data_IF_316994388939
#
_entry.id   IF_316994388939
#
_cell.length_a   1.000
_cell.length_b   1.000
_cell.length_c   1.000
_cell.angle_alpha   90.00
_cell.angle_beta   90.00
_cell.angle_gamma   90.00
#
_symmetry.space_group_name_H-M   'P 1'
#
loop_
_entity.id
_entity.type
_entity.pdbx_description
1 polymer ?
#
# COMPACT_ATOMS: atom_id res chain seq x y z
N UNK A 1 -57.02 -36.61 -38.90
CA UNK A 1 -56.06 -35.93 -37.71
C UNK A 1 -56.45 -36.19 -36.35
N UNK A 2 -57.36 -36.92 -35.64
CA UNK A 2 -57.76 -37.26 -34.30
C UNK A 2 -56.11 -38.47 -34.22
N UNK A 3 -56.06 -39.21 -34.99
CA UNK A 3 -55.51 -40.76 -34.98
C UNK A 3 -53.76 -40.04 -35.85
N UNK A 4 -53.75 -39.06 -36.21
CA UNK A 4 -52.04 -38.24 -36.29
C UNK A 4 -51.40 -37.50 -35.20
N UNK A 5 -52.52 -37.13 -34.22
CA UNK A 5 -52.71 -36.17 -33.04
C UNK A 5 -51.54 -37.29 -31.52
N UNK A 6 -52.60 -38.47 -31.90
CA UNK A 6 -52.28 -39.83 -31.01
C UNK A 6 -51.12 -40.33 -31.17
N UNK A 7 -50.87 -40.29 -32.25
CA UNK A 7 -49.60 -40.94 -33.19
C UNK A 7 -48.23 -40.16 -32.97
N UNK A 8 -48.37 -38.80 -32.66
CA UNK A 8 -47.50 -37.61 -32.53
C UNK A 8 -47.49 -37.59 -31.12
N UNK A 9 -48.07 -37.67 -30.16
CA UNK A 9 -48.19 -37.39 -28.35
C UNK A 9 -47.21 -38.39 -27.93
N UNK A 10 -46.99 -39.74 -27.95
CA UNK A 10 -46.36 -40.63 -27.33
C UNK A 10 -44.93 -40.57 -27.82
N UNK A 11 -44.81 -40.26 -28.66
CA UNK A 11 -43.32 -39.89 -29.06
C UNK A 11 -42.60 -38.82 -28.98
N UNK A 12 -43.26 -37.84 -28.91
CA UNK A 12 -42.55 -36.25 -28.09
C UNK A 12 -42.47 -36.46 -26.87
N UNK A 13 -43.39 -37.10 -25.98
CA UNK A 13 -43.34 -37.47 -24.64
C UNK A 13 -42.23 -38.35 -24.36
N UNK A 14 -42.20 -39.06 -24.69
CA UNK A 14 -40.55 -40.10 -25.32
C UNK A 14 -39.37 -39.29 -25.23
N UNK A 15 -39.65 -38.37 -26.34
CA UNK A 15 -38.28 -37.54 -26.75
C UNK A 15 -37.97 -36.86 -25.53
N UNK A 16 -38.86 -36.18 -24.65
CA UNK A 16 -39.12 -34.97 -23.71
C UNK A 16 -38.35 -36.08 -22.61
N UNK A 17 -39.06 -36.93 -22.39
CA UNK A 17 -38.36 -37.46 -20.93
C UNK A 17 -37.28 -38.55 -21.36
N UNK A 18 -36.50 -38.67 -22.48
CA UNK A 18 -34.96 -39.27 -22.66
C UNK A 18 -33.90 -38.02 -23.03
N UNK A 19 -34.45 -36.75 -22.96
CA UNK A 19 -33.59 -35.70 -23.11
C UNK A 19 -32.45 -35.48 -22.21
N UNK A 20 -31.22 -35.81 -22.83
CA UNK A 20 -29.79 -36.06 -21.80
C UNK A 20 -29.63 -34.78 -21.05
N UNK A 21 -29.91 -33.85 -21.91
CA UNK A 21 -29.24 -32.61 -20.84
C UNK A 21 -30.12 -31.20 -21.45
N UNK A 22 -30.53 -30.38 -21.21
CA UNK A 22 -30.83 -28.52 -21.15
C UNK A 22 -30.87 -28.62 -22.37
N UNK A 23 -30.44 -28.09 -23.56
CA UNK A 23 -29.83 -27.93 -24.68
C UNK A 23 -30.88 -28.86 -26.02
N UNK A 24 -30.56 -30.49 -25.67
CA UNK A 24 -31.33 -31.10 -26.19
C UNK A 24 -32.80 -30.76 -25.80
N UNK A 25 -33.27 -30.75 -24.56
CA UNK A 25 -34.71 -30.31 -24.10
C UNK A 25 -34.77 -29.10 -25.10
N UNK A 26 -34.48 -27.88 -25.10
CA UNK A 26 -34.61 -26.45 -25.82
C UNK A 26 -35.24 -26.86 -27.34
N UNK A 27 -33.96 -27.90 -28.07
CA UNK A 27 -34.34 -28.18 -29.37
C UNK A 27 -35.58 -28.72 -29.45
N UNK A 28 -36.11 -29.92 -28.53
CA UNK A 28 -37.46 -30.40 -28.55
C UNK A 28 -38.66 -29.26 -28.49
N UNK A 29 -37.91 -28.55 -27.61
CA UNK A 29 -39.32 -27.15 -26.99
C UNK A 29 -39.01 -26.68 -28.56
N UNK A 30 -37.98 -26.08 -29.15
CA UNK A 30 -38.53 -25.26 -30.60
C UNK A 30 -38.95 -25.84 -31.54
N UNK A 31 -38.34 -27.22 -31.66
CA UNK A 31 -39.35 -28.31 -32.64
C UNK A 31 -40.68 -27.90 -32.61
N UNK A 32 -41.07 -28.32 -31.45
CA UNK A 32 -42.71 -28.45 -30.90
C UNK A 32 -43.77 -27.20 -30.78
N UNK A 33 -42.95 -26.05 -29.60
CA UNK A 33 -43.58 -25.14 -29.58
C UNK A 33 -42.88 -23.79 -30.14
N UNK A 34 -41.83 -24.19 -30.65
CA UNK A 34 -41.52 -22.55 -31.26
C UNK A 34 -42.15 -22.03 -32.47
N UNK A 35 -42.04 -20.42 -32.75
CA UNK A 35 -42.71 -19.98 -34.31
C UNK A 35 -42.88 -20.66 -35.26
N UNK A 36 -42.31 -21.75 -35.54
CA UNK A 36 -42.29 -22.64 -36.31
C UNK A 36 -43.01 -24.14 -36.55
N UNK A 37 -42.85 -24.60 -35.17
CA UNK A 37 -42.82 -25.71 -34.16
C UNK A 37 -43.80 -26.68 -34.54
N UNK A 38 -44.23 -27.79 -34.34
CA UNK A 38 -44.86 -28.55 -35.31
C UNK A 38 -46.54 -28.22 -34.36
N UNK A 39 -46.29 -28.27 -33.51
CA UNK A 39 -47.87 -28.08 -32.30
C UNK A 39 -48.39 -26.33 -32.87
N UNK A 40 -46.88 -25.57 -32.63
CA UNK A 40 -47.58 -24.48 -33.18
C UNK A 40 -48.12 -23.53 -34.81
N UNK A 41 -47.78 -24.83 -35.52
CA UNK A 41 -48.43 -24.87 -37.12
C UNK A 41 -49.46 -25.54 -36.99
N UNK A 42 -50.30 -26.33 -36.51
CA UNK A 42 -51.07 -27.36 -36.07
C UNK A 42 -51.93 -26.13 -35.52
N UNK A 43 -52.04 -25.05 -34.50
CA UNK A 43 -52.79 -24.42 -33.89
C UNK A 43 -53.10 -23.02 -34.80
N UNK A 44 -52.37 -22.93 -36.24
CA UNK A 44 -52.46 -22.02 -37.18
C UNK A 44 -53.90 -22.81 -38.00
N UNK A 45 -53.29 -23.90 -38.31
CA UNK A 45 -54.50 -24.83 -39.33
C UNK A 45 -56.06 -24.51 -38.43
N UNK A 46 -56.32 -24.43 -37.31
CA UNK A 46 -57.24 -24.45 -36.60
C UNK A 46 -58.14 -23.25 -37.26
N UNK A 47 -57.15 -21.92 -37.57
CA UNK A 47 -57.96 -20.38 -38.20
C UNK A 47 -58.73 -20.68 -39.40
N UNK A 48 -58.58 -21.95 -39.74
CA UNK A 48 -58.75 -22.27 -41.70
C UNK A 48 -59.88 -23.00 -41.50
N UNK A 49 -60.31 -24.08 -40.38
CA UNK A 49 -61.28 -24.72 -40.22
C UNK A 49 -62.39 -24.14 -40.10
N UNK A 50 -63.45 -25.19 -40.41
CA UNK A 50 -65.09 -24.71 -40.34
C UNK A 50 -65.29 -24.69 -38.76
N UNK A 51 -66.27 -24.16 -38.12
CA UNK A 51 -66.47 -24.34 -36.72
C UNK A 51 -67.10 -25.54 -36.62
N UNK A 52 -67.57 -25.76 -36.85
CA UNK A 52 -67.99 -27.65 -36.39
C UNK A 52 -66.63 -28.21 -36.09
N UNK A 53 -65.54 -28.46 -37.29
CA UNK A 53 -64.05 -29.32 -37.13
C UNK A 53 -63.40 -28.63 -35.99
N UNK A 54 -63.29 -27.24 -35.59
CA UNK A 54 -62.65 -26.54 -34.90
C UNK A 54 -63.25 -26.95 -33.58
N UNK A 55 -64.58 -27.40 -33.01
CA UNK A 55 -65.07 -27.86 -31.79
C UNK A 55 -64.51 -29.26 -31.22
N UNK A 56 -64.04 -29.78 -32.35
CA UNK A 56 -63.96 -31.36 -32.31
C UNK A 56 -62.47 -31.39 -32.21
N UNK A 57 -61.40 -30.53 -32.86
CA UNK A 57 -60.09 -30.85 -32.82
C UNK A 57 -59.14 -29.26 -32.12
N UNK A 58 -59.99 -28.55 -31.74
CA UNK A 58 -59.59 -27.49 -31.06
C UNK A 58 -58.82 -27.90 -29.57
N UNK A 59 -59.72 -28.77 -28.55
CA UNK A 59 -59.45 -29.39 -27.29
C UNK A 59 -58.80 -30.26 -27.88
N UNK A 60 -58.16 -30.92 -28.84
CA UNK A 60 -57.21 -32.22 -28.67
C UNK A 60 -55.96 -31.72 -29.04
N UNK A 61 -55.47 -30.31 -29.86
CA UNK A 61 -54.41 -29.91 -30.39
C UNK A 61 -54.16 -28.76 -28.84
N UNK A 62 -54.92 -28.36 -28.11
CA UNK A 62 -54.75 -27.82 -27.01
C UNK A 62 -54.02 -28.48 -25.61
N UNK A 63 -54.90 -29.64 -25.69
CA UNK A 63 -54.52 -31.07 -24.89
C UNK A 63 -53.46 -31.58 -25.06
N UNK A 64 -52.64 -31.74 -26.29
CA UNK A 64 -51.34 -31.70 -27.19
C UNK A 64 -50.45 -30.70 -25.77
N UNK A 65 -50.41 -29.76 -26.72
CA UNK A 65 -49.54 -28.43 -26.24
C UNK A 65 -49.87 -28.62 -24.74
N UNK A 66 -50.63 -28.56 -23.79
CA UNK A 66 -50.59 -28.49 -22.57
C UNK A 66 -50.17 -29.76 -22.14
N UNK A 67 -50.05 -30.80 -22.18
CA UNK A 67 -49.02 -31.86 -22.07
C UNK A 67 -48.02 -31.91 -22.82
N UNK A 68 -47.70 -31.46 -23.69
CA UNK A 68 -45.93 -31.40 -24.02
C UNK A 68 -45.55 -29.81 -22.93
N UNK A 69 -45.79 -29.07 -22.76
CA UNK A 69 -45.59 -27.68 -22.09
C UNK A 69 -45.23 -28.26 -20.34
N UNK A 70 -46.24 -28.96 -19.72
CA UNK A 70 -45.88 -29.87 -18.67
C UNK A 70 -44.64 -30.77 -18.43
N UNK A 71 -44.86 -31.47 -19.40
CA UNK A 71 -43.41 -32.59 -19.80
C UNK A 71 -42.31 -31.98 -19.59
N UNK A 72 -42.37 -31.01 -20.85
CA UNK A 72 -40.87 -29.87 -20.57
C UNK A 72 -40.20 -29.45 -19.64
N UNK A 73 -41.61 -28.68 -18.46
CA UNK A 73 -41.36 -28.43 -17.45
C UNK A 73 -40.84 -29.25 -16.39
N UNK A 74 -41.50 -30.00 -16.00
CA UNK A 74 -41.09 -31.31 -15.97
C UNK A 74 -39.65 -31.50 -15.75
N UNK A 75 -39.33 -32.10 -17.33
CA UNK A 75 -38.14 -32.59 -17.47
C UNK A 75 -37.01 -31.64 -17.15
N UNK A 76 -37.26 -30.56 -17.57
CA UNK A 76 -36.58 -29.26 -17.57
C UNK A 76 -35.67 -29.08 -15.90
N UNK A 77 -36.72 -29.20 -14.79
CA UNK A 77 -36.83 -29.30 -13.36
C UNK A 77 -36.19 -30.06 -13.15
N UNK A 78 -36.46 -31.56 -13.39
CA UNK A 78 -34.94 -32.72 -13.36
C UNK A 78 -34.16 -32.85 -13.79
N UNK A 79 -33.41 -32.20 -14.89
CA UNK A 79 -31.93 -31.61 -15.37
C UNK A 79 -31.08 -30.73 -14.63
N UNK A 80 -32.13 -29.99 -14.24
CA UNK A 80 -31.76 -28.45 -13.78
C UNK A 80 -31.37 -29.38 -12.05
N UNK A 81 -32.23 -30.21 -11.20
CA UNK A 81 -31.91 -30.48 -10.12
C UNK A 81 -30.61 -31.46 -10.13
N UNK A 82 -30.85 -32.50 -11.01
CA UNK A 82 -29.44 -33.69 -10.91
C UNK A 82 -28.70 -32.69 -11.75
N UNK A 83 -28.10 -31.09 -12.27
CA UNK A 83 -27.11 -30.87 -12.28
C UNK A 83 -26.85 -30.08 -11.24
N UNK A 84 -27.73 -29.40 -10.09
CA UNK A 84 -27.17 -29.18 -8.86
C UNK A 84 -26.69 -30.40 -8.11
N UNK A 85 -27.57 -30.75 -7.94
CA UNK A 85 -26.66 -31.96 -7.30
C UNK A 85 -25.32 -32.80 -7.66
N UNK A 86 -25.12 -32.77 -8.62
CA UNK A 86 -24.06 -33.20 -9.18
C UNK A 86 -22.62 -32.24 -8.59
N UNK A 87 -22.94 -30.78 -8.95
CA UNK A 87 -22.02 -29.64 -8.46
C UNK A 87 -22.09 -29.48 -7.51
N UNK A 88 -23.35 -29.84 -6.39
CA UNK A 88 -23.01 -29.85 -4.66
C UNK A 88 -22.27 -31.48 -4.35
N UNK A 89 -22.22 -32.32 -5.21
CA UNK A 89 -21.32 -33.07 -4.64
C UNK A 89 -19.70 -33.10 -4.98
N UNK A 90 -19.54 -32.60 -6.33
CA UNK A 90 -18.07 -31.96 -6.66
C UNK A 90 -17.33 -30.79 -5.96
N UNK A 91 -18.42 -29.90 -5.30
CA UNK A 91 -18.22 -28.61 -4.63
C UNK A 91 -18.20 -29.21 -2.83
N UNK A 92 -17.85 -30.50 -2.69
CA UNK A 92 -18.24 -30.38 -1.13
C UNK A 92 -16.30 -30.43 -0.37
N UNK A 93 -16.86 -29.64 0.15
CA UNK A 93 -15.42 -29.06 1.41
C UNK A 93 -15.15 -30.05 2.57
N UNK A 94 -13.92 -30.62 3.00
CA UNK A 94 -14.05 -30.85 3.66
C UNK A 94 -13.69 -30.18 5.08
N UNK A 95 -14.67 -29.98 5.71
CA UNK A 95 -15.17 -29.32 6.24
C UNK A 95 -14.71 -29.87 8.28
N UNK A 96 -13.48 -30.60 8.16
CA UNK A 96 -12.80 -31.36 9.29
C UNK A 96 -11.25 -30.95 9.27
N UNK A 97 -11.04 -30.41 8.30
CA UNK A 97 -9.63 -29.58 7.74
C UNK A 97 -9.61 -28.30 8.78
N UNK A 98 -8.56 -28.01 9.48
CA UNK A 98 -8.47 -26.71 10.64
C UNK A 98 -8.34 -25.63 9.26
N UNK A 99 -9.20 -24.39 9.71
CA UNK A 99 -9.25 -23.48 8.65
C UNK A 99 -7.83 -22.84 8.37
N UNK A 100 -7.10 -22.78 7.73
CA UNK A 100 -6.16 -21.75 7.53
C UNK A 100 -6.47 -20.50 8.24
N UNK A 101 -5.17 -20.48 9.29
CA UNK A 101 -5.67 -19.63 10.33
C UNK A 101 -5.60 -18.23 9.28
N UNK A 102 -6.61 -17.43 9.92
CA UNK A 102 -6.71 -16.53 9.56
C UNK A 102 -5.78 -15.48 9.38
N UNK A 103 -5.31 -14.66 8.08
CA UNK A 103 -4.38 -13.93 7.82
C UNK A 103 -3.94 -12.80 9.75
N UNK A 104 -2.42 -13.80 10.12
CA UNK A 104 -1.91 -12.57 10.92
C UNK A 104 -2.03 -11.49 10.68
N UNK A 105 -1.65 -10.36 11.82
CA UNK A 105 -1.89 -9.12 11.35
C UNK A 105 -0.62 -8.82 10.61
N UNK A 106 -0.28 -7.70 9.52
CA UNK A 106 0.69 -7.80 8.79
C UNK A 106 1.31 -6.06 9.22
N UNK A 107 3.17 -6.49 8.98
CA UNK A 107 3.77 -5.22 9.37
C UNK A 107 3.54 -3.74 8.50
N UNK A 108 3.16 -2.89 8.95
CA UNK A 108 3.06 -1.37 8.50
C UNK A 108 4.03 -1.26 7.99
N UNK A 109 3.66 -0.73 6.07
CA UNK A 109 4.93 0.01 5.45
C UNK A 109 6.11 0.65 6.26
N UNK A 110 5.74 1.67 7.35
CA UNK A 110 6.45 2.65 7.47
C UNK A 110 7.45 1.87 8.59
N UNK A 111 7.12 0.61 9.63
CA UNK A 111 7.63 -0.55 10.42
C UNK A 111 8.83 -1.06 9.68
N UNK A 112 8.13 -1.62 8.67
CA UNK A 112 9.06 -2.22 7.38
C UNK A 112 10.51 -1.62 7.18
N UNK A 113 9.90 -0.15 6.62
CA UNK A 113 11.03 0.82 5.99
C UNK A 113 11.60 1.19 7.37
N UNK A 114 11.69 1.28 8.34
CA UNK A 114 12.35 1.65 10.09
C UNK A 114 12.83 0.18 9.81
N UNK A 115 12.31 -0.64 9.70
CA UNK A 115 13.88 -1.80 10.19
C UNK A 115 14.69 -2.31 8.90
N UNK A 116 14.63 -2.08 7.87
CA UNK A 116 15.24 -1.79 6.55
C UNK A 116 16.27 -0.47 6.71
N UNK A 117 16.09 0.03 7.46
CA UNK A 117 16.87 1.38 7.53
C UNK A 117 18.07 1.56 8.71
N UNK A 118 17.41 1.16 9.85
CA UNK A 118 18.07 0.22 10.63
C UNK A 118 18.79 -1.54 10.56
N UNK A 119 19.13 -2.31 9.48
CA UNK A 119 19.23 -2.91 9.28
C UNK A 119 20.82 -2.55 8.26
N UNK A 120 20.36 -1.35 7.37
CA UNK A 120 21.08 -0.98 6.53
C UNK A 120 22.53 0.28 6.93
N UNK A 121 22.07 0.41 8.25
CA UNK A 121 22.29 2.09 8.70
C UNK A 121 23.48 0.88 9.78
N UNK A 122 23.06 -0.37 9.99
CA UNK A 122 24.04 -1.15 11.06
C UNK A 122 25.30 -2.01 10.24
N UNK A 123 24.51 -2.23 9.67
CA UNK A 123 26.09 -2.29 8.38
C UNK A 123 27.32 -1.61 8.02
N UNK A 124 26.64 0.07 7.80
CA UNK A 124 27.44 0.69 8.06
C UNK A 124 28.14 1.11 9.38
N UNK A 125 27.74 0.59 10.03
CA UNK A 125 28.37 0.89 11.48
C UNK A 125 27.79 1.83 12.74
N UNK A 126 26.78 2.21 11.76
CA UNK A 126 25.69 3.06 12.98
C UNK A 126 25.34 2.44 14.07
N UNK A 127 24.75 3.00 14.98
CA UNK A 127 23.94 2.54 16.06
C UNK A 127 22.87 3.10 15.84
N UNK A 128 21.56 2.41 16.64
CA UNK A 128 19.89 3.26 16.70
C UNK A 128 20.05 3.81 17.58
N UNK A 129 20.19 5.45 17.61
CA UNK A 129 19.54 6.73 19.02
C UNK A 129 18.17 6.53 19.23
N UNK A 130 17.49 6.82 20.59
CA UNK A 130 16.19 6.72 20.77
C UNK A 130 16.18 8.53 21.69
N UNK A 131 14.90 9.18 21.32
CA UNK A 131 14.68 10.12 22.35
C UNK A 131 13.65 10.71 22.57
N UNK A 132 13.13 11.47 23.64
CA UNK A 132 11.68 12.05 23.81
C UNK A 132 11.45 12.70 22.48
N UNK A 133 9.98 12.13 22.47
CA UNK A 133 8.96 13.18 21.29
C UNK A 133 8.68 14.56 22.05
N UNK A 134 8.43 14.22 23.30
CA UNK A 134 7.86 15.65 23.41
C UNK A 134 9.78 16.55 24.20
N UNK A 135 9.93 17.65 23.83
CA UNK A 135 11.37 18.03 23.85
C UNK A 135 11.67 19.51 24.37
N UNK A 136 12.14 20.22 24.89
CA UNK A 136 12.94 21.26 25.25
C UNK A 136 12.87 22.34 23.75
N UNK A 137 12.55 23.46 24.04
CA UNK A 137 12.91 24.22 22.91
C UNK A 137 14.42 24.56 22.71
N UNK A 138 14.90 24.25 23.77
CA UNK A 138 16.21 24.07 23.51
C UNK A 138 17.14 23.56 22.23
N UNK A 139 16.71 21.84 22.90
CA UNK A 139 17.12 20.83 22.25
C UNK A 139 16.76 21.09 21.04
N UNK A 140 15.56 21.73 21.07
CA UNK A 140 14.96 21.37 19.15
C UNK A 140 15.13 22.33 18.50
N UNK A 141 15.52 23.56 18.73
CA UNK A 141 16.19 25.07 18.16
C UNK A 141 17.32 25.20 18.46
N UNK A 142 17.74 25.90 19.76
CA UNK A 142 18.42 27.00 20.12
C UNK A 142 19.88 26.04 20.33
N UNK A 143 20.06 24.41 20.47
CA UNK A 143 21.37 23.87 20.21
C UNK A 143 21.60 23.46 18.36
N UNK A 144 20.24 23.75 17.95
CA UNK A 144 20.72 23.28 16.88
C UNK A 144 21.09 24.71 15.70
N UNK A 145 21.64 25.62 16.59
CA UNK A 145 21.43 27.50 15.49
C UNK A 145 20.75 28.02 15.03
N UNK A 146 19.20 27.20 15.42
CA UNK A 146 17.82 27.93 14.94
C UNK A 146 17.60 29.07 15.85
N UNK A 147 17.78 30.06 15.56
CA UNK A 147 17.55 31.38 16.17
C UNK A 147 16.29 32.14 16.59
N UNK A 148 15.65 32.49 17.56
CA UNK A 148 14.08 32.61 18.17
C UNK A 148 13.45 33.53 17.26
N UNK A 149 13.82 33.98 16.55
CA UNK A 149 13.37 34.87 15.05
C UNK A 149 12.91 33.73 14.02
N UNK A 150 13.60 32.61 14.09
CA UNK A 150 13.37 31.87 12.26
C UNK A 150 11.80 31.22 12.45
N UNK A 151 11.24 31.36 11.11
CA UNK A 151 9.84 31.01 11.00
C UNK A 151 9.31 29.19 11.83
N UNK A 152 10.17 28.94 11.80
CA UNK A 152 10.10 27.25 12.43
C UNK A 152 9.72 27.10 13.66
N UNK A 153 9.75 28.44 14.20
CA UNK A 153 9.64 28.26 15.84
C UNK A 153 8.56 29.12 16.01
N UNK A 154 7.39 29.57 14.95
CA UNK A 154 6.43 30.38 15.15
C UNK A 154 4.84 29.53 15.50
N UNK A 155 4.01 29.34 16.87
CA UNK A 155 3.17 28.84 16.73
C UNK A 155 1.85 28.28 15.70
N UNK A 156 2.36 28.85 14.61
CA UNK A 156 2.00 28.02 13.56
C UNK A 156 2.33 27.21 12.72
N UNK A 157 3.41 26.80 12.91
CA UNK A 157 4.49 25.70 12.49
C UNK A 157 5.08 24.70 13.29
N UNK A 158 4.86 25.14 14.87
CA UNK A 158 5.45 23.98 16.11
C UNK A 158 4.11 23.95 16.76
N UNK A 159 4.02 22.76 17.28
CA UNK A 159 3.32 22.56 18.65
C UNK A 159 3.99 22.67 19.83
N UNK A 160 3.28 23.59 20.34
CA UNK A 160 3.99 23.94 22.03
C UNK A 160 3.22 23.41 22.89
N UNK A 161 3.66 22.88 24.27
CA UNK A 161 2.44 22.45 25.09
C UNK A 161 2.33 23.28 25.89
N UNK A 162 0.71 23.64 26.54
CA UNK A 162 0.14 24.61 27.38
C UNK A 162 0.56 23.80 28.91
N UNK A 163 1.03 25.31 29.97
CA UNK A 163 1.29 24.48 31.41
C UNK A 163 2.80 24.29 32.45
N UNK A 164 3.59 24.72 31.35
CA UNK A 164 5.18 25.13 31.42
C UNK A 164 5.70 26.11 32.28
N UNK A 165 5.39 26.89 33.22
CA UNK A 165 5.47 27.99 33.15
C UNK A 165 6.98 28.09 33.75
N UNK A 166 7.56 29.42 33.30
CA UNK A 166 8.81 30.06 33.37
C UNK A 166 9.14 29.89 35.23
N UNK A 167 10.28 29.65 35.11
CA UNK A 167 10.80 29.37 36.57
C UNK A 167 11.92 28.47 36.36
N UNK A 168 12.52 28.13 35.54
CA UNK A 168 13.58 27.18 35.10
C UNK A 168 14.55 27.79 34.42
N UNK A 169 15.67 27.14 34.28
CA UNK A 169 17.13 27.12 33.71
C UNK A 169 16.26 27.03 31.71
N UNK A 170 16.92 27.98 30.89
CA UNK A 170 16.25 28.04 29.91
C UNK A 170 16.27 26.81 28.81
N UNK A 171 16.81 25.78 29.34
CA UNK A 171 16.95 24.43 29.23
C UNK A 171 15.75 23.67 29.11
N UNK A 172 14.81 24.61 30.13
CA UNK A 172 13.77 23.36 30.38
C UNK A 172 12.51 23.98 30.23
N UNK A 173 12.58 25.45 30.16
CA UNK A 173 11.19 26.32 30.50
C UNK A 173 10.28 26.33 29.45
N UNK A 174 10.65 25.54 28.23
CA UNK A 174 9.27 25.15 26.97
C UNK A 174 9.45 24.07 26.49
N UNK A 175 8.40 23.89 26.37
CA UNK A 175 7.91 22.11 25.66
C UNK A 175 7.59 22.03 24.18
N UNK A 176 8.09 21.42 23.57
CA UNK A 176 7.39 21.30 22.03
C UNK A 176 7.12 19.83 21.91
N UNK A 177 6.27 19.45 20.77
CA UNK A 177 6.38 18.29 20.19
C UNK A 177 7.72 18.38 18.94
N UNK A 178 8.68 17.33 19.05
CA UNK A 178 10.12 17.53 18.07
C UNK A 178 9.37 17.67 17.15
N UNK A 179 9.45 18.60 16.26
CA UNK A 179 9.85 19.37 14.84
C UNK A 179 10.33 18.56 13.75
N UNK A 180 11.98 17.51 14.11
CA UNK A 180 12.68 17.10 13.75
C UNK A 180 13.41 15.67 14.84
N UNK A 181 13.98 15.27 14.17
CA UNK A 181 14.73 13.98 15.31
C UNK A 181 16.16 14.50 15.31
N UNK A 182 16.54 15.90 15.14
CA UNK A 182 17.54 15.91 15.32
C UNK A 182 18.14 16.37 16.97
N UNK A 183 17.41 16.66 17.82
CA UNK A 183 17.14 16.81 19.08
C UNK A 183 17.95 15.92 19.79
N UNK A 184 17.69 14.17 19.24
CA UNK A 184 18.45 13.15 19.40
C UNK A 184 20.11 12.86 19.49
N UNK A 185 20.28 13.68 18.26
CA UNK A 185 21.72 14.01 18.08
C UNK A 185 22.37 14.92 19.13
N UNK A 186 21.43 16.13 19.59
CA UNK A 186 21.78 16.91 20.34
C UNK A 186 22.51 16.11 21.38
N UNK A 187 21.11 15.07 22.39
CA UNK A 187 21.51 14.48 23.35
C UNK A 187 22.27 13.50 23.03
N UNK A 188 22.80 13.02 21.81
CA UNK A 188 23.93 11.95 22.03
C UNK A 188 25.08 12.37 21.86
N UNK A 189 25.11 13.58 21.32
CA UNK A 189 26.85 14.74 21.90
C UNK A 189 26.59 15.31 23.49
N UNK A 190 25.91 15.31 24.08
CA UNK A 190 25.76 16.03 25.09
C UNK A 190 26.56 14.84 25.94
N UNK A 191 26.01 13.37 26.21
CA UNK A 191 26.03 12.03 26.79
C UNK A 191 27.24 11.11 26.32
N UNK A 192 27.41 11.33 25.19
CA UNK A 192 28.47 10.36 24.32
C UNK A 192 29.87 11.48 23.92
N UNK A 193 30.89 10.92 24.50
CA UNK A 193 32.36 11.10 23.65
C UNK A 193 32.55 10.60 22.13
N UNK A 194 32.86 11.29 21.24
CA UNK A 194 33.00 11.23 19.99
C UNK A 194 34.27 9.95 19.71
N UNK A 195 34.11 8.89 18.75
CA UNK A 195 33.42 9.01 17.43
C UNK A 195 31.86 8.75 18.24
N UNK A 196 31.20 9.39 16.97
CA UNK A 196 29.20 8.90 17.26
C UNK A 196 29.38 8.69 15.73
N UNK A 197 28.47 7.73 15.60
CA UNK A 197 27.68 7.22 14.59
C UNK A 197 26.24 6.49 14.90
N UNK A 198 25.52 7.32 14.43
CA UNK A 198 24.16 6.92 14.95
C UNK A 198 23.28 7.29 14.12
N UNK A 199 21.65 6.92 13.92
CA UNK A 199 20.88 7.21 13.27
C UNK A 199 19.46 6.95 14.04
N UNK A 200 18.99 8.46 13.82
CA UNK A 200 17.36 8.65 15.07
C UNK A 200 16.61 8.73 14.35
N UNK A 201 15.35 6.99 13.83
CA UNK A 201 14.58 6.97 13.74
C UNK A 201 13.54 7.09 14.72
N UNK A 202 12.46 8.51 14.28
CA UNK A 202 10.80 8.51 15.00
C UNK A 202 10.25 9.60 14.45
N UNK A 203 8.58 9.45 15.23
CA UNK A 203 7.73 10.43 14.87
C UNK A 203 8.20 11.97 15.30
N UNK A 204 7.25 12.50 14.25
CA UNK A 204 7.85 14.53 14.22
C UNK A 204 6.67 14.47 14.17
N UNK A 205 6.12 16.26 14.37
CA UNK A 205 5.47 16.85 14.14
C UNK A 205 5.80 18.47 13.68
N UNK A 206 4.74 18.92 12.60
CA UNK A 206 4.27 19.80 12.34
C UNK A 206 2.84 20.31 12.12
N UNK A 207 2.52 21.81 12.72
CA UNK A 207 1.46 21.83 12.41
C UNK A 207 0.82 22.16 10.80
N UNK A 208 1.02 21.70 10.01
CA UNK A 208 0.82 21.50 8.42
C UNK A 208 0.44 20.71 8.00
N UNK A 209 -0.81 20.97 7.82
CA UNK A 209 -1.81 19.48 6.86
C UNK A 209 -2.73 19.93 5.51
N UNK A 210 -1.73 18.84 4.65
CA UNK A 210 -2.26 19.02 3.41
C UNK A 210 -2.06 17.33 2.56
N UNK A 211 -2.21 17.47 0.90
CA UNK A 211 -1.89 16.06 0.59
C UNK A 211 -0.84 15.22 0.73
N UNK A 212 0.00 16.19 0.85
CA UNK A 212 1.42 15.77 1.23
C UNK A 212 2.17 16.12 2.43
N UNK A 213 1.18 16.17 2.90
CA UNK A 213 1.70 16.80 4.68
C UNK A 213 0.87 16.52 6.07
N UNK A 214 0.92 15.80 6.86
CA UNK A 214 0.46 15.67 7.88
C UNK A 214 1.33 16.24 9.06
N UNK A 215 0.43 16.14 10.41
CA UNK A 215 0.39 16.97 11.47
C UNK A 215 1.53 15.88 11.89
N UNK A 216 1.60 14.53 11.95
CA UNK A 216 2.61 13.47 12.47
C UNK A 216 2.68 12.75 11.14
N UNK A 217 4.44 12.49 11.36
CA UNK A 217 5.00 12.07 10.11
C UNK A 217 6.36 11.28 10.89
N UNK A 218 6.76 10.31 10.38
CA UNK A 218 7.74 9.63 10.36
C UNK A 218 9.43 10.40 9.86
N UNK A 219 10.27 10.43 10.57
CA UNK A 219 11.83 11.07 10.14
C UNK A 219 12.96 10.26 10.27
N UNK A 220 13.87 9.64 9.68
CA UNK A 220 15.13 9.44 10.45
C UNK A 220 16.09 10.47 9.77
N UNK A 221 17.20 10.63 11.02
CA UNK A 221 18.52 11.65 10.50
C UNK A 221 19.70 10.45 11.17
N UNK A 222 20.62 10.90 10.66
CA UNK A 222 21.74 10.44 10.98
C UNK A 222 22.77 11.44 11.10
N UNK A 223 24.19 10.82 12.33
CA UNK A 223 24.83 11.76 12.70
C UNK A 223 26.33 10.97 12.81
N UNK A 224 27.20 11.53 12.03
CA UNK A 224 28.55 11.40 12.46
C UNK A 224 29.44 12.14 13.03
N UNK A 225 30.22 12.45 14.15
CA UNK A 225 31.25 13.20 14.41
C UNK A 225 32.57 11.92 14.80
N UNK A 226 34.07 12.52 14.66
CA UNK A 226 35.07 12.10 14.54
C UNK A 226 35.81 12.99 13.95
N UNK A 227 37.31 12.75 14.00
CA UNK A 227 38.26 13.66 13.61
C UNK A 227 38.29 13.18 11.81
N UNK A 228 38.58 14.17 11.23
CA UNK A 228 38.77 14.40 9.79
C UNK A 228 37.42 14.00 8.79
N UNK A 229 36.60 14.41 9.52
CA UNK A 229 35.25 13.60 8.49
C UNK A 229 35.36 15.17 7.54
N UNK A 230 34.71 14.46 6.21
CA UNK A 230 34.50 15.40 4.80
C UNK A 230 33.05 15.55 4.08
N UNK A 231 32.80 16.02 3.36
CA UNK A 231 31.72 16.20 2.44
C UNK A 231 31.85 14.80 1.50
N UNK A 232 33.09 14.42 1.63
CA UNK A 232 33.27 12.95 0.84
C UNK A 232 32.75 11.81 1.29
N UNK A 233 33.06 11.67 2.93
CA UNK A 233 32.57 10.49 3.68
C UNK A 233 30.69 10.81 3.89
N UNK A 234 30.30 11.68 3.89
CA UNK A 234 28.89 11.71 3.71
C UNK A 234 28.50 11.64 2.11
N UNK A 235 28.65 11.95 1.03
CA UNK A 235 28.50 11.92 -0.23
C UNK A 235 28.46 9.62 -0.40
N UNK A 236 29.63 9.47 -0.13
CA UNK A 236 29.75 7.84 0.44
C UNK A 236 28.79 7.69 0.85
N UNK A 237 28.24 7.51 2.72
CA UNK A 237 27.43 6.98 2.91
C UNK A 237 26.28 7.38 2.32
N UNK A 238 25.47 8.16 2.17
CA UNK A 238 24.42 8.69 1.31
C UNK A 238 24.79 7.61 0.10
N UNK A 239 25.16 7.59 -0.92
CA UNK A 239 25.39 6.85 -1.89
C UNK A 239 25.08 5.35 -1.83
N UNK A 240 26.05 4.82 -0.75
CA UNK A 240 26.40 3.59 -0.74
C UNK A 240 24.44 2.88 0.06
N UNK A 241 24.03 4.04 1.19
CA UNK A 241 22.50 3.60 1.59
C UNK A 241 21.24 3.82 0.81
N UNK A 242 21.38 4.58 -0.12
CA UNK A 242 20.29 4.80 -1.58
C UNK A 242 20.39 3.68 -2.30
N UNK A 243 21.64 3.22 -2.73
CA UNK A 243 21.73 2.22 -3.24
C UNK A 243 21.09 0.75 -2.92
N UNK A 244 21.99 0.66 -1.46
CA UNK A 244 20.91 -0.78 -0.73
C UNK A 244 19.77 -0.48 -0.73
N UNK A 245 19.00 0.62 0.04
CA UNK A 245 17.31 0.82 0.27
C UNK A 245 16.76 0.53 -1.09
N UNK A 246 17.41 1.19 -2.39
CA UNK A 246 16.39 0.89 -3.74
C UNK A 246 17.07 -0.25 -4.29
N UNK A 247 17.67 -1.16 -3.72
CA UNK A 247 17.98 -1.95 -4.52
C UNK A 247 18.61 -1.95 -5.64
N UNK A 248 19.12 -0.98 -6.01
CA UNK A 248 19.72 -0.27 -7.19
C UNK A 248 21.16 -0.29 -7.60
N UNK A 249 21.99 -0.52 -8.33
CA UNK A 249 23.26 -0.08 -8.59
C UNK A 249 23.40 1.38 -9.52
N UNK A 250 22.26 1.56 -10.11
CA UNK A 250 22.19 2.65 -10.59
C UNK A 250 22.05 4.01 -10.07
N UNK A 251 21.85 3.71 -8.94
CA UNK A 251 21.85 5.25 -8.43
C UNK A 251 22.63 6.62 -8.59
N UNK A 252 22.29 7.62 -9.24
CA UNK A 252 22.88 8.84 -9.12
C UNK A 252 22.41 9.73 -8.00
N UNK A 253 23.46 10.59 -7.37
CA UNK A 253 23.38 11.50 -6.80
C UNK A 253 23.65 12.73 -7.23
N UNK A 254 22.95 14.22 -6.91
CA UNK A 254 23.65 15.06 -7.12
C UNK A 254 23.21 15.77 -5.80
N UNK A 255 24.20 16.45 -5.47
CA UNK A 255 24.02 17.49 -4.48
C UNK A 255 23.96 18.70 -4.49
N UNK A 256 22.91 19.48 -4.37
CA UNK A 256 22.47 20.71 -4.38
C UNK A 256 22.77 21.19 -3.44
N UNK A 257 23.39 23.20 -3.71
CA UNK A 257 23.45 23.60 -2.11
C UNK A 257 22.21 24.11 -1.74
N UNK A 258 21.88 24.33 -0.44
CA UNK A 258 20.83 24.58 0.19
C UNK A 258 21.40 25.20 1.65
N UNK A 259 20.57 25.56 2.35
CA UNK A 259 21.11 26.54 3.44
C UNK A 259 19.93 25.63 4.64
N UNK A 260 20.52 25.01 5.72
CA UNK A 260 20.21 24.89 7.07
C UNK A 260 21.11 25.58 8.19
N UNK A 261 20.06 26.01 9.07
CA UNK A 261 20.89 26.66 10.07
C UNK A 261 21.92 25.45 11.19
N UNK A 262 21.57 24.31 10.95
CA UNK A 262 22.20 23.61 11.86
C UNK A 262 23.88 22.54 10.71
N UNK A 263 23.58 22.67 9.82
CA UNK A 263 24.70 22.87 8.82
C UNK A 263 25.56 23.41 8.21
N UNK A 264 26.67 23.49 8.11
CA UNK A 264 27.54 24.12 6.98
C UNK A 264 28.88 23.21 6.69
N UNK A 265 28.59 23.53 4.86
CA UNK A 265 28.35 23.17 3.87
C UNK A 265 26.88 22.57 4.16
N UNK A 266 25.33 23.09 3.62
CA UNK A 266 24.37 22.24 3.70
C UNK A 266 24.16 22.18 2.24
N UNK A 267 23.19 20.59 1.63
CA UNK A 267 23.14 20.21 0.61
C UNK A 267 21.87 19.88 0.71
N UNK A 268 20.92 19.77 -0.35
CA UNK A 268 19.78 18.87 -0.90
C UNK A 268 20.46 17.81 -1.70
N UNK A 269 19.72 16.84 -1.44
CA UNK A 269 20.04 15.44 -2.06
C UNK A 269 18.87 15.07 -3.16
N UNK A 270 19.38 15.51 -4.64
CA UNK A 270 18.74 15.01 -5.44
C UNK A 270 18.97 13.05 -5.92
N UNK A 271 17.84 12.27 -6.49
CA UNK A 271 18.26 11.27 -6.73
C UNK A 271 17.86 11.37 -8.17
N UNK A 272 18.43 10.54 -9.39
CA UNK A 272 18.08 10.50 -10.47
C UNK A 272 17.40 9.81 -10.75
N UNK A 273 16.03 9.82 -11.63
CA UNK A 273 15.10 9.00 -11.86
C UNK A 273 14.83 8.68 -13.56
N UNK A 274 13.65 7.37 -13.75
CA UNK A 274 13.55 7.25 -15.30
C UNK A 274 12.53 7.17 -15.52
N UNK A 275 11.51 7.30 -16.53
CA UNK A 275 9.93 6.97 -17.07
C UNK A 275 10.69 5.70 -17.57
N UNK A 276 9.64 5.09 -16.64
CA UNK A 276 9.22 3.31 -16.96
C UNK A 276 7.61 3.56 -17.23
N UNK A 277 6.76 2.96 -18.55
CA UNK A 277 5.78 2.76 -18.73
C UNK A 277 4.66 3.83 -17.64
N UNK A 278 5.34 5.22 -18.24
CA UNK A 278 4.44 6.34 -17.67
C UNK A 278 4.55 6.79 -16.20
N UNK A 279 6.08 5.72 -15.64
CA UNK A 279 5.70 6.06 -13.64
C UNK A 279 7.46 6.73 -13.89
N UNK A 280 7.61 6.84 -12.52
CA UNK A 280 8.77 7.95 -11.90
C UNK A 280 9.54 6.25 -11.48
N UNK A 281 10.34 5.80 -12.15
CA UNK A 281 11.12 4.90 -10.93
C UNK A 281 12.38 5.38 -11.06
N UNK A 282 13.06 5.60 -9.82
CA UNK A 282 14.33 5.76 -9.12
C UNK A 282 15.25 5.05 -9.36
N UNK A 283 16.53 5.67 -10.04
CA UNK A 283 17.66 5.35 -10.65
C UNK A 283 17.55 6.04 -12.52
N UNK A 284 19.19 5.80 -12.44
CA UNK A 284 19.49 6.59 -13.72
C UNK A 284 19.25 7.80 -13.93
N UNK A 285 19.41 9.02 -14.69
CA UNK A 285 19.09 10.20 -14.92
C UNK A 285 18.09 10.80 -15.98
N UNK A 286 18.06 9.77 -17.08
CA UNK A 286 17.49 10.19 -18.34
C UNK A 286 15.58 10.48 -17.72
N UNK A 287 14.80 10.78 -17.17
CA UNK A 287 13.72 11.26 -16.37
C UNK A 287 13.78 12.45 -15.35
N UNK A 288 15.01 12.75 -14.97
CA UNK A 288 15.04 14.00 -14.17
C UNK A 288 15.44 13.76 -12.97
N UNK A 289 15.41 14.62 -11.55
CA UNK A 289 15.91 14.16 -10.57
C UNK A 289 14.72 15.20 -9.62
N UNK A 290 14.67 14.32 -8.21
CA UNK A 290 13.69 13.77 -7.50
C UNK A 290 14.31 14.16 -6.05
N UNK A 291 14.05 15.05 -5.32
CA UNK A 291 14.81 15.51 -4.02
C UNK A 291 13.94 14.36 -3.09
N UNK A 292 15.23 13.90 -1.95
CA UNK A 292 14.73 12.85 -1.72
C UNK A 292 15.56 13.22 0.10
N UNK A 293 16.28 13.65 -0.02
CA UNK A 293 16.65 13.90 1.71
C UNK A 293 17.12 15.74 1.66
N UNK A 294 17.50 16.15 2.50
CA UNK A 294 18.23 17.18 3.56
C UNK A 294 19.97 16.74 3.70
N UNK A 295 21.07 16.98 3.72
CA UNK A 295 21.71 16.67 4.63
C UNK A 295 23.31 18.13 4.61
N UNK A 296 23.64 17.78 5.04
CA UNK A 296 25.18 19.00 5.58
C UNK A 296 26.92 18.44 6.27
N UNK A 297 27.55 19.29 6.34
CA UNK A 297 28.55 19.31 7.32
C UNK A 297 28.20 20.04 8.93
N UNK A 298 28.25 19.19 9.78
CA UNK A 298 27.40 20.27 11.20
C UNK A 298 28.34 21.20 11.28
N UNK A 299 27.25 22.02 11.92
CA UNK A 299 27.71 23.66 11.94
C UNK A 299 28.62 23.66 13.09
N UNK A 300 29.82 24.50 13.21
CA UNK A 300 30.47 24.74 14.61
C UNK A 300 29.85 24.96 15.77
N UNK A 301 29.11 25.94 15.58
CA UNK A 301 28.21 26.38 17.01
C UNK A 301 27.28 25.17 17.76
N UNK A 302 26.78 24.21 16.74
CA UNK A 302 26.09 23.10 17.17
C UNK A 302 27.00 21.88 17.68
N UNK A 303 28.17 21.92 17.57
CA UNK A 303 29.52 21.32 18.14
C UNK A 303 29.50 21.83 19.32
N UNK A 304 29.73 23.11 19.43
CA UNK A 304 30.47 23.93 20.62
C UNK A 304 29.15 23.91 21.93
N UNK A 305 27.33 23.54 21.24
CA UNK A 305 26.67 23.95 22.15
C UNK A 305 26.43 22.64 22.96
N UNK A 306 27.12 21.99 22.16
CA UNK A 306 27.46 20.40 22.78
C UNK A 306 28.43 20.10 23.43
N UNK A 307 29.66 21.25 24.24
CA UNK A 307 30.69 21.06 24.64
C UNK A 307 31.69 20.38 24.09
N UNK A 308 31.49 20.09 22.74
CA UNK A 308 32.78 19.80 21.76
C UNK A 308 33.33 20.94 21.22
N UNK A 309 34.54 20.55 20.77
CA UNK A 309 35.73 21.47 20.43
C UNK A 309 35.85 21.04 18.83
N UNK A 310 34.66 22.13 18.08
CA UNK A 310 34.59 22.34 16.63
C UNK A 310 36.18 22.38 15.73
N UNK A 311 37.06 22.39 16.49
CA UNK A 311 38.59 22.51 16.02
C UNK A 311 39.03 20.76 15.71
N UNK A 312 38.67 20.07 16.64
CA UNK A 312 38.99 18.45 17.26
C UNK A 312 38.34 17.86 16.22
N UNK A 313 37.35 18.01 16.08
CA UNK A 313 35.82 17.46 15.47
C UNK A 313 35.08 17.70 15.01
N UNK A 314 34.72 17.24 13.79
CA UNK A 314 33.41 17.66 12.60
C UNK A 314 32.98 16.64 12.51
N UNK A 315 31.73 16.52 11.84
CA UNK A 315 30.81 15.56 11.99
C UNK A 315 29.83 16.10 10.27
N UNK A 316 28.73 15.10 9.94
CA UNK A 316 27.89 15.03 8.97
C UNK A 316 26.73 15.06 9.66
N UNK A 317 25.48 15.46 9.35
CA UNK A 317 24.40 14.60 9.40
C UNK A 317 23.60 14.90 8.09
N UNK A 318 22.46 14.02 7.96
CA UNK A 318 21.55 13.92 7.19
C UNK A 318 20.23 13.57 7.61
N UNK A 319 18.91 13.98 6.98
CA UNK A 319 18.03 13.59 7.13
C UNK A 319 16.69 13.51 6.16
N UNK A 320 15.67 12.38 6.32
CA UNK A 320 14.73 11.65 5.25
C UNK A 320 13.43 11.16 6.32
N UNK A 321 12.69 12.13 5.43
CA UNK A 321 11.48 11.34 5.96
C UNK A 321 11.24 9.61 5.02
N UNK A 322 10.81 8.95 6.54
CA UNK A 322 10.73 7.88 6.27
C UNK A 322 9.57 7.40 5.42
N UNK A 323 8.15 7.98 5.92
CA UNK A 323 6.73 7.61 4.82
C UNK A 323 7.46 8.20 2.97
N UNK A 324 8.25 9.22 2.98
CA UNK A 324 8.07 9.37 1.44
C UNK A 324 9.42 8.67 0.68
N UNK A 325 10.32 7.89 1.70
CA UNK A 325 10.69 6.71 1.94
C UNK A 325 10.51 5.55 0.93
N UNK A 326 9.19 5.48 1.49
CA UNK A 326 8.27 4.49 1.67
C UNK A 326 7.33 4.20 0.43
N UNK A 327 6.32 5.60 0.26
CA UNK A 327 5.82 5.99 -1.08
C UNK A 327 7.25 5.80 -2.04
N UNK A 328 8.07 6.04 -2.05
CA UNK A 328 8.73 5.75 -3.79
C UNK A 328 9.06 4.79 -3.84
N UNK A 329 9.52 3.64 -2.55
CA UNK A 329 10.09 2.03 -2.78
C UNK A 329 8.49 1.65 -3.25
N UNK A 330 7.60 1.72 -2.91
CA UNK A 330 6.82 0.68 -2.88
C UNK A 330 5.69 1.58 -3.89
N UNK A 331 5.58 2.69 -4.85
CA UNK A 331 4.69 3.39 -5.37
C UNK A 331 3.54 3.82 -5.21
N UNK A 332 3.28 4.38 -3.85
CA UNK A 332 2.35 4.65 -2.56
C UNK A 332 1.87 6.06 -2.98
N UNK A 333 0.92 6.41 -4.07
CA UNK A 333 0.87 7.60 -4.28
C UNK A 333 0.37 9.06 -3.24
N UNK A 334 -0.51 8.58 -1.89
CA UNK A 334 -0.90 9.49 -1.19
C UNK A 334 -0.57 8.71 0.39
N UNK A 335 -0.04 9.80 1.10
CA UNK A 335 0.49 10.50 2.29
C UNK A 335 -0.26 10.03 3.28
N UNK A 336 -1.82 10.10 3.16
CA UNK A 336 -2.55 9.94 4.16
C UNK A 336 -3.31 8.67 4.43
N UNK A 337 -3.15 7.95 3.74
CA UNK A 337 -3.52 6.48 3.37
C UNK A 337 -2.96 5.61 4.48
N UNK A 338 -1.24 6.02 4.68
CA UNK A 338 -0.28 5.34 6.04
C UNK A 338 -0.82 5.52 7.46
N UNK A 339 -2.21 6.62 7.50
CA UNK A 339 -2.37 6.71 8.88
C UNK A 339 -4.10 6.68 8.73
N UNK A 340 -4.61 6.17 7.33
CA UNK A 340 -6.47 6.28 7.48
C UNK A 340 -6.74 4.68 8.56
N UNK A 341 -6.07 3.82 8.57
CA UNK A 341 -6.29 2.52 9.16
C UNK A 341 -7.13 1.87 8.49
N UNK A 342 -7.08 1.76 7.04
CA UNK A 342 -8.05 0.89 5.80
C UNK A 342 -7.39 0.02 5.99
N UNK A 343 -8.36 -1.21 6.46
CA UNK A 343 -7.86 -2.42 6.94
C UNK A 343 -7.66 -3.21 5.09
N UNK A 344 -8.19 -2.36 3.96
CA UNK A 344 -8.09 -3.18 2.83
C UNK A 344 -6.82 -2.90 2.28
N UNK A 345 -5.98 -1.58 2.51
CA UNK A 345 -5.00 -1.09 2.32
C UNK A 345 -4.05 -1.95 3.16
N UNK A 346 -3.99 -1.46 4.07
CA UNK A 346 -3.11 -2.28 5.68
C UNK A 346 -2.84 -3.96 4.65
N UNK A 347 -3.75 -4.68 4.42
CA UNK A 347 -3.31 -6.10 3.61
C UNK A 347 -2.95 -6.00 2.50
N UNK A 348 -3.49 -4.84 1.81
CA UNK A 348 -2.55 -4.79 0.18
C UNK A 348 -0.73 -4.43 0.24
N UNK A 349 -0.36 -3.50 1.23
CA UNK A 349 0.71 -2.94 1.44
C UNK A 349 1.67 -3.92 2.67
N UNK A 350 0.94 -4.40 3.57
CA UNK A 350 1.39 -4.66 4.50
C UNK A 350 2.37 -5.79 4.47
N UNK A 351 3.29 -6.31 4.77
CA UNK A 351 4.37 -7.37 4.56
C UNK A 351 4.41 -8.52 6.06
N UNK A 352 4.18 -9.28 5.71
CA UNK A 352 4.40 -10.74 6.69
C UNK A 352 5.56 -10.31 7.35
N UNK A 353 5.35 -10.76 8.56
CA UNK A 353 6.78 -10.52 9.67
C UNK A 353 8.22 -11.76 9.14
N UNK A 354 7.87 -13.07 8.46
CA UNK A 354 9.00 -13.29 7.82
C UNK A 354 9.28 -13.15 6.35
N UNK A 355 8.57 -12.20 6.02
CA UNK A 355 8.59 -12.23 4.38
C UNK A 355 9.79 -10.48 4.76
N UNK A 356 10.09 -9.90 5.63
CA UNK A 356 11.16 -8.88 5.82
C UNK A 356 12.25 -9.33 5.08
N UNK A 357 12.48 -8.29 4.19
CA UNK A 357 14.13 -8.44 3.56
C UNK A 357 15.26 -8.44 4.12
N UNK A 358 16.05 -9.38 4.58
CA UNK A 358 17.06 -9.28 5.00
C UNK A 358 18.15 -9.20 4.39
N UNK A 359 18.98 -7.80 4.93
CA UNK A 359 20.35 -8.08 4.48
C UNK A 359 21.41 -8.99 4.67
N UNK A 360 21.55 -9.92 4.39
CA UNK A 360 22.14 -11.18 4.36
C UNK A 360 23.70 -11.30 4.11
N UNK A 361 23.56 -9.66 2.66
CA UNK A 361 25.03 -10.22 2.22
C UNK A 361 25.45 -9.25 2.58
N UNK A 362 25.51 -7.88 3.51
CA UNK A 362 25.95 -6.83 3.84
C UNK A 362 25.69 -5.39 2.61
N UNK A 363 25.78 -4.50 3.08
CA UNK A 363 25.40 -3.09 2.43
C UNK A 363 26.71 -3.18 1.25
N UNK A 364 27.88 -4.05 1.15
CA UNK A 364 28.99 -3.94 0.49
C UNK A 364 29.30 -4.91 -0.56
N UNK A 365 28.03 -6.04 -0.14
CA UNK A 365 27.96 -6.84 -0.97
C UNK A 365 28.16 -6.83 -2.18
#
# INVERSE_FOLDING_TARGET
>A
MSNELEQMREPLLAAIADAPALDALETIRVDTLGKQGRITQLLKTLGKMSPEERQVEGPKIHGLREAVTEALGARKAALEQAALDARLASERLDMTLPVEGGSFGTVHPVSQVMDELAEIFADLGFAVATGPEVETDWHNFTALNIPETHPARAMHDTFYLAGVEAGGDERTVRRVLRTHTSPVQIRTMLDQKPPIRIIAPGRTYRSDSDATHTPMFHQVEGLVIDKGITLGHLKWTLETFLKAFFERDDIVLRLRPSYFPFTEPSAEVDVGYTIEKGKRVIGGSGGGWMEVLGSGMVHPKVIEACGLDPNEWQGFAFGCGIDRLAMLKYGMDDLRAFFDGDIRWLKHYGFASLDVPTLSGGVGA
#
